data_IF_969990515466
#
_entry.id   IF_969990515466
#
_cell.length_a   1.000
_cell.length_b   1.000
_cell.length_c   1.000
_cell.angle_alpha   90.00
_cell.angle_beta   90.00
_cell.angle_gamma   90.00
#
_symmetry.space_group_name_H-M   'P 1'
#
loop_
_entity.id
_entity.type
_entity.pdbx_description
1 polymer ?
#
# COMPACT_ATOMS: atom_id res chain seq x y z
N UNK A 1 -56.19 -9.13 -18.42
CA UNK A 1 -55.42 -9.66 -19.47
C UNK A 1 -54.36 -10.57 -18.86
N UNK A 2 -53.70 -10.81 -18.09
CA UNK A 2 -52.83 -11.64 -17.15
C UNK A 2 -53.50 -13.02 -16.77
N UNK A 3 -54.80 -12.83 -16.12
CA UNK A 3 -55.12 -14.27 -15.93
C UNK A 3 -55.73 -15.07 -16.60
N UNK A 4 -55.95 -14.81 -18.38
CA UNK A 4 -56.65 -15.59 -19.37
C UNK A 4 -55.13 -16.68 -19.47
N UNK A 5 -53.60 -15.78 -19.22
CA UNK A 5 -52.63 -16.79 -19.58
C UNK A 5 -52.56 -18.36 -18.34
N UNK A 6 -52.67 -18.08 -17.15
CA UNK A 6 -53.22 -18.89 -16.16
C UNK A 6 -53.82 -19.99 -16.65
N UNK A 7 -54.97 -19.86 -17.25
CA UNK A 7 -56.03 -21.03 -17.84
C UNK A 7 -55.52 -21.42 -19.33
N UNK A 8 -55.01 -21.06 -19.70
CA UNK A 8 -54.19 -21.08 -21.70
C UNK A 8 -52.83 -22.50 -21.49
N UNK A 9 -52.22 -22.07 -19.92
CA UNK A 9 -51.50 -22.59 -18.96
C UNK A 9 -51.69 -24.08 -18.69
N UNK A 10 -52.95 -24.11 -18.31
CA UNK A 10 -53.68 -25.43 -17.77
C UNK A 10 -53.64 -26.35 -18.64
N UNK A 11 -54.04 -25.58 -20.04
CA UNK A 11 -54.77 -26.40 -21.50
C UNK A 11 -53.66 -26.94 -22.05
N UNK A 12 -52.84 -26.45 -21.71
CA UNK A 12 -51.32 -27.23 -22.38
C UNK A 12 -50.86 -28.19 -21.78
N UNK A 13 -50.87 -28.20 -20.51
CA UNK A 13 -49.91 -29.14 -19.80
C UNK A 13 -51.27 -30.12 -19.72
N UNK A 14 -52.45 -30.15 -19.94
CA UNK A 14 -53.11 -31.44 -20.17
C UNK A 14 -52.90 -31.83 -21.69
N UNK A 15 -52.47 -30.92 -22.63
CA UNK A 15 -52.12 -31.50 -23.99
C UNK A 15 -50.92 -32.13 -24.30
N UNK A 16 -49.91 -31.93 -23.11
CA UNK A 16 -48.78 -32.77 -22.63
C UNK A 16 -48.71 -33.80 -22.03
N UNK A 17 -49.64 -34.05 -21.27
CA UNK A 17 -49.73 -35.16 -20.53
C UNK A 17 -50.27 -36.46 -21.44
N UNK A 18 -51.18 -35.84 -22.47
CA UNK A 18 -51.71 -36.62 -23.50
C UNK A 18 -51.04 -37.19 -24.53
N UNK A 19 -49.45 -36.34 -24.48
CA UNK A 19 -48.47 -37.15 -25.75
C UNK A 19 -47.14 -37.73 -25.03
N UNK A 20 -47.32 -38.84 -24.63
CA UNK A 20 -46.45 -39.51 -23.97
C UNK A 20 -44.83 -39.50 -24.34
N UNK A 21 -44.12 -38.23 -24.23
CA UNK A 21 -43.01 -38.03 -24.85
C UNK A 21 -42.20 -37.59 -23.31
N UNK A 22 -41.68 -38.54 -22.74
CA UNK A 22 -41.22 -38.34 -21.53
C UNK A 22 -39.82 -36.98 -21.43
N UNK A 23 -39.18 -37.50 -22.73
CA UNK A 23 -38.14 -36.06 -22.42
C UNK A 23 -38.90 -34.67 -23.44
N UNK A 24 -39.90 -34.52 -23.69
CA UNK A 24 -40.75 -33.38 -24.04
C UNK A 24 -41.25 -32.64 -22.62
N UNK A 25 -41.63 -33.51 -21.47
CA UNK A 25 -42.27 -33.18 -20.12
C UNK A 25 -41.35 -32.50 -19.27
N UNK A 26 -40.37 -32.92 -19.58
CA UNK A 26 -39.69 -32.57 -18.37
C UNK A 26 -38.40 -31.22 -18.91
N UNK A 27 -38.29 -31.23 -20.34
CA UNK A 27 -38.27 -29.96 -20.71
C UNK A 27 -38.70 -28.81 -20.63
N UNK A 28 -40.87 -29.09 -20.87
CA UNK A 28 -41.54 -27.92 -20.93
C UNK A 28 -42.11 -28.06 -19.13
N UNK A 29 -41.65 -28.91 -18.56
CA UNK A 29 -41.87 -28.67 -17.20
C UNK A 29 -40.84 -27.74 -16.62
N UNK A 30 -39.40 -28.03 -16.94
CA UNK A 30 -38.21 -26.94 -16.20
C UNK A 30 -39.03 -25.12 -17.20
N UNK A 31 -39.42 -25.46 -18.51
CA UNK A 31 -39.53 -23.64 -18.61
C UNK A 31 -40.35 -23.55 -17.88
N UNK A 32 -41.78 -24.08 -18.01
CA UNK A 32 -42.70 -23.53 -17.34
C UNK A 32 -42.74 -23.32 -15.65
N UNK A 33 -42.22 -24.11 -14.68
CA UNK A 33 -41.23 -23.85 -13.73
C UNK A 33 -40.42 -22.62 -13.44
N UNK A 34 -39.63 -22.34 -14.77
CA UNK A 34 -38.66 -21.42 -14.55
C UNK A 34 -39.49 -20.24 -15.05
N UNK A 35 -40.33 -20.02 -15.58
CA UNK A 35 -41.07 -18.90 -16.10
C UNK A 35 -42.39 -18.63 -14.65
N UNK A 36 -42.26 -19.43 -14.19
CA UNK A 36 -43.06 -19.04 -12.88
C UNK A 36 -42.00 -18.45 -11.83
N UNK A 37 -41.10 -19.00 -11.39
CA UNK A 37 -40.08 -18.39 -10.73
C UNK A 37 -39.57 -17.40 -11.41
N UNK A 38 -39.19 -17.02 -12.08
CA UNK A 38 -38.91 -15.67 -13.30
C UNK A 38 -39.83 -14.46 -13.00
N UNK A 39 -41.31 -14.99 -13.00
CA UNK A 39 -42.72 -14.05 -12.47
C UNK A 39 -42.79 -13.47 -11.03
N UNK A 40 -42.35 -14.81 -10.27
CA UNK A 40 -42.42 -14.37 -8.60
C UNK A 40 -41.49 -13.38 -7.87
N UNK A 41 -39.79 -13.78 -8.87
CA UNK A 41 -38.90 -12.95 -8.70
C UNK A 41 -39.24 -11.24 -8.91
N UNK A 42 -39.51 -11.30 -10.52
CA UNK A 42 -40.32 -9.74 -10.69
C UNK A 42 -41.12 -9.25 -9.78
N UNK A 43 -42.41 -10.01 -9.50
CA UNK A 43 -43.18 -9.69 -8.57
C UNK A 43 -42.37 -9.10 -6.96
N UNK A 44 -41.75 -10.20 -6.41
CA UNK A 44 -41.16 -9.23 -4.87
C UNK A 44 -40.11 -8.03 -5.54
N UNK A 45 -39.66 -7.77 -6.37
CA UNK A 45 -38.81 -7.05 -6.81
C UNK A 45 -39.65 -5.25 -6.38
N UNK A 46 -40.75 -5.53 -7.73
CA UNK A 46 -41.61 -4.83 -7.10
C UNK A 46 -42.43 -4.46 -5.93
N UNK A 47 -42.63 -5.48 -5.66
CA UNK A 47 -42.75 -4.91 -3.79
C UNK A 47 -41.84 -4.49 -2.76
N UNK A 48 -40.58 -4.97 -3.29
CA UNK A 48 -39.26 -4.19 -2.24
C UNK A 48 -39.15 -5.28 -1.45
N UNK A 49 -39.62 -6.56 -1.38
CA UNK A 49 -38.86 -7.50 -1.12
C UNK A 49 -37.45 -8.26 -1.82
N UNK A 50 -36.29 -7.79 -1.47
CA UNK A 50 -34.81 -8.17 -2.61
C UNK A 50 -34.76 -9.15 -1.59
N UNK A 51 -34.45 -9.68 -0.44
CA UNK A 51 -33.86 -10.93 0.11
C UNK A 51 -34.76 -12.09 -0.62
N UNK A 52 -36.23 -12.03 -0.53
CA UNK A 52 -37.16 -13.04 -1.11
C UNK A 52 -36.72 -13.41 -2.16
N UNK A 53 -36.89 -12.11 -3.35
CA UNK A 53 -36.51 -12.40 -4.63
C UNK A 53 -34.85 -12.57 -4.83
N UNK A 54 -34.15 -12.69 -3.92
CA UNK A 54 -32.66 -13.39 -3.83
C UNK A 54 -33.03 -14.53 -3.78
N UNK A 55 -33.45 -14.92 -2.67
CA UNK A 55 -33.65 -16.56 -2.47
C UNK A 55 -34.54 -17.53 -3.33
N UNK A 56 -35.12 -16.70 -4.25
CA UNK A 56 -35.85 -17.59 -5.34
C UNK A 56 -35.04 -17.54 -6.59
N UNK A 57 -33.87 -16.59 -6.81
CA UNK A 57 -32.63 -16.18 -8.01
C UNK A 57 -31.76 -17.46 -7.36
N UNK A 58 -31.47 -17.73 -6.38
CA UNK A 58 -30.78 -18.63 -6.14
C UNK A 58 -31.30 -20.18 -6.40
N UNK A 59 -32.82 -20.20 -6.24
CA UNK A 59 -33.62 -21.31 -6.59
C UNK A 59 -33.60 -21.72 -8.06
N UNK A 60 -33.43 -20.82 -9.07
CA UNK A 60 -33.75 -21.08 -10.16
C UNK A 60 -32.09 -21.23 -10.56
N UNK A 61 -30.95 -21.23 -10.10
CA UNK A 61 -30.00 -21.81 -10.21
C UNK A 61 -29.27 -21.54 -11.71
N UNK A 62 -29.16 -22.24 -12.73
CA UNK A 62 -28.37 -21.95 -14.07
C UNK A 62 -29.53 -20.99 -15.37
N UNK A 63 -30.84 -21.45 -14.20
CA UNK A 63 -32.13 -20.67 -15.51
C UNK A 63 -31.77 -18.80 -15.10
N UNK A 64 -31.37 -18.36 -13.88
CA UNK A 64 -31.08 -17.22 -13.77
C UNK A 64 -29.74 -16.50 -15.05
N UNK A 65 -30.54 -15.55 -15.83
CA UNK A 65 -29.48 -15.28 -16.89
C UNK A 65 -28.97 -13.69 -16.03
N UNK A 66 -27.65 -14.11 -16.10
CA UNK A 66 -26.42 -12.66 -15.76
C UNK A 66 -26.35 -11.85 -16.64
N UNK A 67 -26.55 -12.62 -17.63
CA UNK A 67 -26.71 -12.10 -18.97
C UNK A 67 -27.44 -10.37 -19.41
N UNK A 68 -28.31 -10.58 -18.93
CA UNK A 68 -29.57 -10.26 -18.88
C UNK A 68 -29.50 -8.14 -18.23
N UNK A 69 -29.29 -7.26 -19.46
CA UNK A 69 -29.54 -5.56 -19.13
C UNK A 69 -30.52 -5.24 -19.14
N UNK A 70 -31.06 -6.12 -17.76
CA UNK A 70 -32.59 -5.28 -16.94
C UNK A 70 -31.89 -4.81 -15.65
N UNK A 71 -32.87 -3.82 -15.46
CA UNK A 71 -32.82 -2.95 -13.98
C UNK A 71 -33.12 -3.78 -12.81
N UNK A 72 -34.12 -4.74 -13.28
CA UNK A 72 -34.35 -5.92 -12.01
C UNK A 72 -32.79 -6.74 -11.93
N UNK A 73 -32.11 -7.19 -12.84
CA UNK A 73 -31.27 -8.21 -12.94
C UNK A 73 -29.93 -7.13 -12.00
N UNK A 74 -29.67 -6.08 -12.27
CA UNK A 74 -28.66 -5.53 -11.95
C UNK A 74 -28.70 -5.02 -10.17
N UNK A 75 -30.23 -4.83 -9.76
CA UNK A 75 -30.24 -4.86 -8.63
C UNK A 75 -30.61 -5.82 -7.86
N UNK A 76 -30.89 -6.53 -8.31
CA UNK A 76 -30.93 -7.98 -7.60
C UNK A 76 -29.38 -8.64 -7.24
N UNK A 77 -28.61 -8.45 -8.56
CA UNK A 77 -26.75 -8.99 -8.47
C UNK A 77 -26.29 -7.82 -7.04
N UNK A 78 -26.76 -6.28 -6.99
CA UNK A 78 -26.03 -5.57 -6.41
C UNK A 78 -26.37 -6.38 -4.80
N UNK A 79 -27.56 -6.72 -4.87
CA UNK A 79 -27.91 -7.16 -3.54
C UNK A 79 -27.56 -8.82 -3.46
N UNK A 80 -27.29 -9.16 -4.56
CA UNK A 80 -26.69 -10.68 -4.13
C UNK A 80 -24.63 -10.52 -3.96
N UNK A 81 -23.97 -9.76 -4.07
CA UNK A 81 -23.08 -9.41 -4.50
C UNK A 81 -22.83 -8.69 -2.66
N UNK A 82 -23.61 -7.80 -2.09
CA UNK A 82 -23.58 -7.28 -0.84
C UNK A 82 -23.71 -8.22 0.09
N UNK A 83 -24.79 -9.02 -0.13
CA UNK A 83 -24.49 -10.29 1.19
C UNK A 83 -23.47 -11.46 1.50
N UNK A 84 -23.31 -11.88 -0.22
CA UNK A 84 -21.78 -11.95 -0.46
C UNK A 84 -20.84 -11.86 0.35
N UNK A 85 -20.55 -10.54 -0.03
CA UNK A 85 -19.64 -9.88 0.85
C UNK A 85 -19.48 -9.66 2.32
N UNK A 86 -21.10 -9.41 2.93
CA UNK A 86 -21.58 -9.34 4.09
C UNK A 86 -20.94 -10.78 4.75
N UNK A 87 -21.53 -12.23 4.22
CA UNK A 87 -21.14 -13.32 5.16
C UNK A 87 -19.48 -13.46 4.48
N UNK A 88 -18.66 -13.56 3.62
CA UNK A 88 -17.53 -13.39 3.83
C UNK A 88 -16.45 -12.63 4.61
N UNK A 89 -17.02 -11.40 5.27
CA UNK A 89 -16.25 -10.36 6.31
C UNK A 89 -16.70 -11.13 6.94
N UNK A 90 -17.93 -11.85 7.82
CA UNK A 90 -18.09 -12.12 9.01
C UNK A 90 -17.24 -13.82 9.11
N UNK A 91 -17.41 -14.38 8.16
CA UNK A 91 -16.76 -15.55 7.98
C UNK A 91 -14.89 -15.05 8.30
N UNK A 92 -14.14 -14.53 7.33
CA UNK A 92 -12.93 -13.96 8.29
C UNK A 92 -12.54 -13.53 9.26
N UNK A 93 -13.65 -12.89 9.84
CA UNK A 93 -13.51 -12.91 11.53
C UNK A 93 -13.59 -13.47 12.74
N UNK A 94 -14.80 -14.47 12.13
CA UNK A 94 -14.83 -15.74 13.54
C UNK A 94 -14.06 -16.93 13.47
N UNK A 95 -13.14 -16.95 12.64
CA UNK A 95 -11.73 -17.99 12.53
C UNK A 95 -12.70 -20.00 12.71
N UNK A 96 -14.19 -19.78 12.39
CA UNK A 96 -14.77 -20.51 12.40
C UNK A 96 -15.13 -20.95 10.60
N UNK A 97 -15.01 -22.24 10.40
CA UNK A 97 -15.39 -22.02 8.81
C UNK A 97 -16.61 -22.48 8.20
N UNK A 98 -17.36 -21.94 9.33
CA UNK A 98 -18.88 -22.70 9.65
C UNK A 98 -20.18 -21.18 9.74
N UNK A 99 -20.01 -20.39 8.74
CA UNK A 99 -20.32 -19.86 7.62
C UNK A 99 -20.09 -20.32 5.94
N UNK A 100 -20.74 -21.25 6.19
CA UNK A 100 -20.56 -22.10 4.48
C UNK A 100 -21.36 -20.96 3.80
N UNK A 101 -20.63 -20.34 2.96
CA UNK A 101 -21.62 -19.32 2.04
C UNK A 101 -22.20 -19.80 1.07
N UNK A 102 -23.56 -20.30 0.95
CA UNK A 102 -24.30 -20.90 -0.02
C UNK A 102 -23.62 -21.10 -1.14
N UNK A 103 -23.04 -22.40 -1.67
CA UNK A 103 -22.75 -22.30 -2.88
C UNK A 103 -23.67 -22.05 -4.40
N UNK A 104 -25.01 -21.52 -4.38
CA UNK A 104 -25.79 -21.01 -5.08
C UNK A 104 -25.36 -19.67 -5.36
N UNK A 105 -24.80 -18.98 -4.06
CA UNK A 105 -24.76 -17.46 -4.00
C UNK A 105 -23.23 -17.28 -5.04
N UNK A 106 -22.36 -18.21 -4.09
CA UNK A 106 -20.63 -18.10 -5.08
C UNK A 106 -21.08 -18.14 -6.39
N UNK A 107 -22.00 -19.10 -6.75
CA UNK A 107 -21.73 -19.41 -8.73
C UNK A 107 -22.48 -18.50 -8.74
N UNK A 108 -23.04 -18.05 -8.37
CA UNK A 108 -24.21 -16.43 -8.68
C UNK A 108 -22.79 -15.27 -9.49
N UNK A 109 -22.09 -15.34 -8.00
CA UNK A 109 -21.26 -13.69 -7.96
C UNK A 109 -19.91 -14.69 -9.20
N UNK A 110 -19.94 -15.88 -9.17
CA UNK A 110 -18.66 -16.76 -10.23
C UNK A 110 -19.30 -15.98 -11.32
N UNK A 111 -20.28 -16.54 -11.84
CA UNK A 111 -20.49 -15.81 -13.28
C UNK A 111 -20.60 -14.57 -13.31
N UNK A 112 -21.25 -14.08 -12.34
CA UNK A 112 -21.01 -12.28 -12.99
C UNK A 112 -19.89 -11.76 -12.88
N UNK A 113 -18.86 -12.24 -12.00
CA UNK A 113 -17.17 -11.77 -12.52
C UNK A 113 -16.50 -12.32 -13.90
N UNK A 114 -16.79 -13.75 -14.14
CA UNK A 114 -16.28 -14.13 -15.66
C UNK A 114 -16.81 -12.92 -16.32
N UNK A 115 -18.59 -12.66 -16.56
CA UNK A 115 -18.97 -12.24 -17.30
C UNK A 115 -18.25 -10.23 -17.53
N UNK A 116 -17.85 -9.96 -16.44
CA UNK A 116 -16.89 -8.96 -16.62
C UNK A 116 -15.57 -8.87 -17.23
N UNK A 117 -15.18 -10.20 -16.66
CA UNK A 117 -13.70 -10.35 -17.57
C UNK A 117 -14.00 -10.51 -19.20
N UNK A 118 -14.63 -11.46 -19.31
CA UNK A 118 -15.22 -11.36 -20.58
C UNK A 118 -15.95 -10.30 -21.36
N UNK A 119 -16.56 -9.58 -21.04
CA UNK A 119 -17.17 -8.00 -21.36
C UNK A 119 -15.52 -7.03 -21.46
N UNK A 120 -14.40 -7.52 -21.07
CA UNK A 120 -13.24 -6.51 -20.87
C UNK A 120 -13.49 -5.00 -19.30
N UNK A 121 -14.25 -5.36 -19.15
CA UNK A 121 -14.24 -4.34 -17.72
C UNK A 121 -13.81 -5.23 -16.63
N UNK A 122 -12.69 -4.82 -16.59
CA UNK A 122 -11.34 -5.55 -15.71
C UNK A 122 -11.62 -4.71 -14.15
N UNK A 123 -11.73 -3.35 -14.27
CA UNK A 123 -11.86 -2.54 -13.18
C UNK A 123 -12.62 -2.83 -12.15
N UNK A 124 -14.50 -3.04 -13.06
CA UNK A 124 -15.46 -3.65 -12.27
C UNK A 124 -15.05 -4.81 -11.91
N UNK A 125 -14.51 -5.76 -12.41
CA UNK A 125 -14.46 -7.06 -11.84
C UNK A 125 -13.28 -6.99 -10.41
N UNK A 126 -12.25 -6.35 -10.98
CA UNK A 126 -11.09 -6.01 -9.72
C UNK A 126 -11.94 -5.15 -8.48
N UNK A 127 -12.61 -4.72 -8.42
CA UNK A 127 -13.49 -3.55 -7.27
C UNK A 127 -14.13 -4.76 -6.84
N UNK A 128 -14.99 -5.93 -7.46
CA UNK A 128 -15.73 -6.66 -6.59
C UNK A 128 -15.47 -8.07 -6.42
N UNK A 129 -14.32 -8.45 -6.83
CA UNK A 129 -13.07 -9.30 -6.93
C UNK A 129 -12.56 -8.86 -5.49
N UNK A 130 -11.89 -7.54 -4.95
CA UNK A 130 -11.42 -7.33 -3.74
C UNK A 130 -12.80 -6.80 -2.69
N UNK A 131 -13.92 -6.70 -2.61
CA UNK A 131 -15.13 -6.64 -2.14
C UNK A 131 -15.70 -8.19 -1.71
N UNK A 132 -15.04 -8.86 -2.29
CA UNK A 132 -15.55 -10.36 -2.21
C UNK A 132 -14.96 -11.27 -1.97
N UNK A 133 -13.25 -10.92 -1.55
CA UNK A 133 -12.11 -11.14 -0.65
C UNK A 133 -11.88 -12.45 -1.17
N UNK A 134 -11.66 -12.48 -2.82
CA UNK A 134 -11.19 -13.34 -3.73
C UNK A 134 -10.29 -12.64 -4.37
N UNK A 135 -9.27 -13.26 -3.70
CA UNK A 135 -7.63 -12.86 -4.57
C UNK A 135 -7.07 -14.27 -5.73
N UNK A 136 -8.28 -14.99 -6.14
CA UNK A 136 -7.71 -16.05 -6.68
C UNK A 136 -8.50 -15.59 -8.13
N UNK A 137 -9.70 -15.01 -8.27
CA UNK A 137 -9.88 -13.98 -9.31
C UNK A 137 -9.65 -12.68 -9.53
N UNK A 138 -9.07 -12.35 -8.86
CA UNK A 138 -8.50 -10.63 -8.84
C UNK A 138 -7.06 -11.12 -9.74
N UNK A 139 -6.33 -11.99 -9.82
CA UNK A 139 -5.35 -12.35 -10.10
C UNK A 139 -5.61 -12.78 -11.61
N UNK A 140 -6.90 -13.54 -12.18
CA UNK A 140 -7.47 -13.79 -12.91
C UNK A 140 -7.95 -12.40 -13.64
N UNK A 141 -8.16 -11.44 -13.23
CA UNK A 141 -8.72 -10.24 -13.88
C UNK A 141 -7.37 -9.66 -14.30
N UNK A 142 -6.54 -9.55 -13.44
CA UNK A 142 -5.45 -8.91 -14.16
C UNK A 142 -4.75 -9.26 -15.18
N UNK A 143 -4.27 -10.87 -15.27
CA UNK A 143 -3.78 -11.46 -16.19
C UNK A 143 -3.87 -11.10 -17.17
N UNK A 144 -5.63 -11.63 -17.16
CA UNK A 144 -6.17 -11.35 -18.30
C UNK A 144 -6.64 -9.72 -18.97
N UNK A 145 -5.92 -8.77 -18.36
CA UNK A 145 -6.02 -7.83 -19.25
C UNK A 145 -5.20 -7.06 -20.31
N UNK A 146 -5.55 -6.35 -21.12
CA UNK A 146 -5.16 -5.84 -22.28
C UNK A 146 -3.70 -5.38 -21.55
N UNK A 147 -4.02 -3.95 -20.40
CA UNK A 147 -2.65 -3.37 -19.71
C UNK A 147 -2.48 -3.34 -18.30
N UNK A 148 -1.67 -4.74 -18.13
CA UNK A 148 -1.05 -4.88 -17.00
C UNK A 148 -0.58 -4.44 -16.05
N UNK A 149 -0.30 -3.24 -16.38
CA UNK A 149 0.52 -2.07 -15.92
C UNK A 149 -0.28 -1.38 -15.21
N UNK A 150 -1.52 -0.48 -16.17
CA UNK A 150 -2.74 0.18 -15.43
C UNK A 150 -3.57 -0.31 -14.68
N UNK A 151 -3.73 -1.99 -14.86
CA UNK A 151 -4.60 -2.52 -13.95
C UNK A 151 -3.94 -2.96 -12.47
N UNK A 152 -2.59 -2.81 -12.75
CA UNK A 152 -2.09 -3.31 -11.21
C UNK A 152 -2.00 -1.73 -10.18
N UNK A 153 -1.70 -0.69 -11.32
CA UNK A 153 -1.69 0.42 -10.35
C UNK A 153 -2.91 1.01 -9.80
N UNK A 154 -3.99 0.83 -10.68
CA UNK A 154 -5.28 0.51 -10.43
C UNK A 154 -5.97 -0.28 -9.11
N UNK A 155 -5.05 -1.14 -9.16
CA UNK A 155 -5.29 -2.32 -7.97
C UNK A 155 -5.23 -1.82 -6.85
N UNK A 156 -3.68 -1.57 -6.79
CA UNK A 156 -3.08 -0.58 -5.29
C UNK A 156 -3.78 0.34 -5.03
N UNK A 157 -4.13 1.28 -6.18
CA UNK A 157 -5.50 2.82 -5.65
C UNK A 157 -6.66 2.16 -4.55
N UNK A 158 -7.27 1.62 -5.74
CA UNK A 158 -8.52 0.69 -5.01
C UNK A 158 -7.89 -0.04 -3.75
N UNK A 159 -6.95 -0.76 -3.57
CA UNK A 159 -6.62 -1.66 -1.83
C UNK A 159 -6.35 -0.54 -1.21
N UNK A 160 -6.27 0.81 -1.25
CA UNK A 160 -5.59 1.38 -0.33
C UNK A 160 -7.03 2.60 0.04
N UNK A 161 -7.58 2.76 -1.13
CA UNK A 161 -9.09 3.33 -0.89
C UNK A 161 -10.24 3.16 -0.45
N UNK A 162 -10.51 1.65 -0.34
CA UNK A 162 -11.60 0.97 -0.29
C UNK A 162 -11.30 -0.21 0.92
N UNK A 163 -10.12 -0.67 1.31
CA UNK A 163 -9.54 -1.61 2.06
C UNK A 163 -9.52 -1.42 3.14
N UNK A 164 -10.66 -1.45 4.63
CA UNK A 164 -10.48 -0.66 5.56
C UNK A 164 -9.34 -1.61 6.51
N UNK A 165 -8.88 -2.99 6.50
CA UNK A 165 -8.61 -4.04 6.95
C UNK A 165 -7.03 -3.98 6.81
N UNK A 166 -6.31 -4.04 7.53
CA UNK A 166 -4.67 -3.90 7.60
C UNK A 166 -4.32 -5.51 6.97
N UNK A 167 -4.76 -6.33 7.86
CA UNK A 167 -4.26 -7.79 7.46
C UNK A 167 -4.72 -7.86 5.84
N UNK A 168 -5.81 -7.77 5.37
CA UNK A 168 -6.62 -8.15 4.44
C UNK A 168 -5.66 -7.35 2.99
N UNK A 169 -5.54 -5.95 3.42
CA UNK A 169 -5.03 -4.77 2.47
C UNK A 169 -3.63 -6.07 2.17
N UNK A 170 -2.80 -5.60 3.76
CA UNK A 170 -1.40 -6.96 3.04
C UNK A 170 -1.64 -8.08 2.12
N UNK A 171 -2.59 -8.89 2.39
CA UNK A 171 -3.01 -10.02 1.42
C UNK A 171 -3.11 -9.44 0.29
N UNK A 172 -4.25 -8.43 -0.19
CA UNK A 172 -3.87 -7.95 -1.39
C UNK A 172 -2.34 -7.35 -2.36
N UNK A 173 -1.87 -6.64 -1.17
CA UNK A 173 -0.79 -6.09 -1.84
C UNK A 173 0.64 -7.30 -2.16
N UNK A 174 0.44 -8.10 -1.11
CA UNK A 174 1.35 -9.75 -1.46
C UNK A 174 0.90 -10.31 -2.40
N UNK A 175 -0.19 -10.29 -2.84
CA UNK A 175 -0.44 -10.90 -4.25
C UNK A 175 0.18 -9.98 -5.46
N UNK A 176 -0.63 -8.89 -4.96
CA UNK A 176 0.22 -7.72 -6.27
C UNK A 176 1.44 -7.96 -6.91
N UNK A 177 2.28 -8.02 -5.50
CA UNK A 177 3.53 -8.46 -5.78
C UNK A 177 4.33 -9.63 -6.58
N UNK A 178 3.71 -10.92 -6.11
CA UNK A 178 3.87 -11.56 -6.91
C UNK A 178 3.17 -12.07 -8.09
N UNK A 179 2.51 -10.69 -8.80
CA UNK A 179 1.85 -10.82 -10.44
C UNK A 179 3.07 -9.84 -10.99
N UNK A 180 3.68 -8.94 -10.01
CA UNK A 180 4.78 -7.85 -11.03
C UNK A 180 6.21 -8.95 -10.86
N UNK A 181 6.51 -10.13 -10.09
CA UNK A 181 7.25 -10.83 -10.09
C UNK A 181 7.31 -11.40 -11.36
N UNK A 182 6.26 -12.06 -11.34
CA UNK A 182 6.10 -12.69 -12.89
C UNK A 182 5.98 -12.23 -13.95
N UNK A 183 6.32 -10.69 -13.95
CA UNK A 183 5.98 -10.25 -15.58
C UNK A 183 7.55 -10.01 -16.24
N UNK A 184 7.32 -10.49 -17.40
CA UNK A 184 9.13 -9.96 -18.20
C UNK A 184 9.72 -9.39 -18.01
N UNK A 185 8.90 -7.99 -17.61
CA UNK A 185 9.46 -6.50 -17.21
C UNK A 185 8.87 -6.12 -15.71
N UNK A 186 9.27 -6.37 -15.01
CA UNK A 186 8.89 -6.38 -13.45
C UNK A 186 9.32 -4.68 -13.52
N UNK A 187 8.16 -3.82 -13.34
CA UNK A 187 8.44 -2.58 -12.71
C UNK A 187 8.65 -2.64 -11.22
N UNK A 188 10.33 -2.40 -10.97
CA UNK A 188 11.10 -2.43 -9.61
C UNK A 188 10.49 -1.16 -8.94
N UNK A 189 9.72 -0.01 -9.35
CA UNK A 189 9.72 0.99 -8.39
C UNK A 189 7.91 0.72 -7.62
N UNK A 190 7.00 0.06 -8.70
CA UNK A 190 5.65 -0.23 -8.01
C UNK A 190 5.87 -1.13 -6.98
N UNK A 191 6.83 -2.48 -7.35
CA UNK A 191 7.03 -3.50 -6.67
C UNK A 191 7.63 -2.46 -5.12
N UNK A 192 8.98 -2.03 -5.18
CA UNK A 192 9.17 -1.17 -4.28
C UNK A 192 8.47 -0.29 -3.03
N UNK A 193 7.27 0.13 -3.80
CA UNK A 193 6.49 0.83 -2.91
C UNK A 193 5.59 -0.57 -1.99
N UNK A 194 5.10 -1.52 -3.03
CA UNK A 194 3.80 -2.10 -2.64
C UNK A 194 4.95 -3.00 -0.83
N UNK A 195 6.33 -3.32 -1.21
CA UNK A 195 7.04 -4.08 -0.39
C UNK A 195 7.23 -3.03 1.04
N UNK A 196 7.26 -1.45 0.66
CA UNK A 196 7.25 -0.33 1.84
C UNK A 196 5.56 -0.62 2.48
N UNK A 197 4.69 -0.47 1.71
CA UNK A 197 3.50 -0.79 2.22
C UNK A 197 3.18 -2.15 3.12
N UNK A 198 3.86 -2.88 2.84
CA UNK A 198 3.99 -4.51 3.66
C UNK A 198 4.70 -4.49 4.70
N UNK A 199 6.13 -3.25 5.05
CA UNK A 199 6.85 -3.08 5.80
C UNK A 199 7.99 -4.57 5.70
N UNK A 200 8.05 -4.78 4.30
CA UNK A 200 9.15 -5.85 4.16
C UNK A 200 10.69 -5.57 3.42
N UNK A 201 11.55 -4.74 4.58
CA UNK A 201 12.95 -4.60 4.17
C UNK A 201 13.86 -5.15 3.31
N UNK A 202 13.55 -6.59 3.52
CA UNK A 202 14.57 -7.37 3.12
C UNK A 202 13.88 -7.89 1.44
N UNK A 203 12.99 -7.77 0.90
CA UNK A 203 12.43 -7.45 -0.19
C UNK A 203 13.07 -6.09 -1.36
N UNK A 204 12.93 -5.71 -0.57
CA UNK A 204 13.88 -4.18 -1.10
C UNK A 204 15.25 -3.63 -1.60
N UNK A 205 15.78 -4.29 -0.46
CA UNK A 205 17.49 -5.10 -0.13
C UNK A 205 17.12 -5.59 -1.16
N UNK A 206 16.98 -6.40 -1.08
CA UNK A 206 17.33 -7.72 -2.55
C UNK A 206 17.11 -6.99 -4.14
N UNK A 207 16.04 -6.33 -3.96
CA UNK A 207 16.04 -5.97 -5.27
C UNK A 207 17.07 -4.91 -5.67
N UNK A 208 17.29 -3.48 -4.66
CA UNK A 208 18.15 -2.44 -4.81
C UNK A 208 19.58 -3.70 -4.80
N UNK A 209 19.93 -4.62 -4.48
CA UNK A 209 21.16 -5.28 -4.54
C UNK A 209 21.73 -6.05 -5.86
N UNK A 210 20.34 -6.54 -6.43
CA UNK A 210 20.36 -7.75 -7.47
C UNK A 210 20.58 -6.18 -8.87
N UNK A 211 20.02 -4.68 -8.52
CA UNK A 211 19.70 -3.99 -9.08
C UNK A 211 21.22 -2.98 -9.64
N UNK A 212 22.12 -3.21 -8.32
CA UNK A 212 23.35 -2.32 -8.30
C UNK A 212 24.43 -3.54 -8.80
N UNK A 213 24.30 -4.54 -8.49
CA UNK A 213 25.11 -5.50 -8.90
C UNK A 213 24.97 -5.61 -10.59
N UNK A 214 24.17 -5.33 -11.04
CA UNK A 214 23.91 -5.69 -12.90
C UNK A 214 24.83 -5.08 -13.53
N UNK A 215 25.67 -5.01 -14.65
CA UNK A 215 26.53 -4.62 -15.29
C UNK A 215 26.31 -3.14 -15.79
N UNK A 216 24.96 -3.41 -16.50
CA UNK A 216 24.08 -1.70 -16.94
C UNK A 216 24.15 -0.30 -16.30
N UNK A 217 24.64 0.21 -16.63
CA UNK A 217 24.33 1.43 -16.05
C UNK A 217 22.86 2.29 -15.92
N UNK A 218 22.05 1.37 -16.36
CA UNK A 218 20.58 2.12 -16.75
C UNK A 218 19.36 1.37 -15.31
N UNK A 219 19.82 0.30 -15.02
CA UNK A 219 19.37 -0.46 -13.68
C UNK A 219 20.18 0.20 -12.72
N UNK A 220 21.17 0.93 -12.53
CA UNK A 220 21.95 1.11 -11.53
C UNK A 220 21.54 2.57 -11.19
N UNK A 221 21.23 3.64 -12.41
CA UNK A 221 20.20 4.30 -12.33
C UNK A 221 18.97 4.30 -11.75
N UNK A 222 18.25 3.33 -12.06
CA UNK A 222 16.66 2.76 -11.60
C UNK A 222 17.06 2.65 -10.12
N UNK A 223 17.97 1.92 -10.01
CA UNK A 223 18.20 2.00 -8.21
C UNK A 223 18.45 2.57 -7.72
N UNK A 224 18.82 4.14 -8.03
CA UNK A 224 19.08 5.47 -7.35
C UNK A 224 17.56 6.22 -7.68
N UNK A 225 16.76 6.05 -8.82
CA UNK A 225 15.43 6.43 -8.83
C UNK A 225 14.43 6.35 -7.62
N UNK A 226 14.38 4.55 -7.30
CA UNK A 226 13.97 3.91 -6.23
C UNK A 226 14.34 4.20 -5.29
N UNK A 227 15.34 4.29 -5.02
CA UNK A 227 16.09 5.32 -3.47
C UNK A 227 15.55 7.06 -3.07
N UNK A 228 15.65 7.72 -4.06
CA UNK A 228 14.94 9.18 -4.25
C UNK A 228 13.64 8.65 -3.74
N UNK A 229 12.88 8.09 -4.47
CA UNK A 229 11.47 8.21 -4.72
C UNK A 229 11.11 7.16 -2.86
N UNK A 230 11.95 6.26 -2.36
CA UNK A 230 11.51 5.45 -0.93
C UNK A 230 11.90 6.99 0.22
N UNK A 231 12.80 7.27 -0.25
CA UNK A 231 13.17 9.18 0.70
C UNK A 231 11.72 9.36 0.69
N UNK A 232 11.49 10.29 -0.43
CA UNK A 232 9.92 10.85 -0.41
C UNK A 232 9.24 10.08 0.68
N UNK A 233 8.70 9.20 0.98
CA UNK A 233 7.83 8.61 1.75
C UNK A 233 8.13 8.95 2.91
N UNK A 234 9.01 9.31 3.58
CA UNK A 234 9.70 10.01 5.12
C UNK A 234 9.97 8.98 6.20
N UNK A 235 9.20 7.36 5.71
CA UNK A 235 9.17 6.33 6.56
C UNK A 235 10.84 5.96 7.16
N UNK A 236 11.44 6.56 7.77
CA UNK A 236 12.76 6.26 8.10
C UNK A 236 13.22 5.14 8.89
N UNK A 237 12.66 4.91 9.79
CA UNK A 237 13.07 3.56 10.34
C UNK A 237 12.81 2.26 9.44
N UNK A 238 12.03 2.46 8.78
CA UNK A 238 12.12 1.23 7.63
C UNK A 238 13.22 1.45 6.41
N UNK A 239 13.63 2.96 6.01
CA UNK A 239 14.64 3.39 5.23
C UNK A 239 16.37 2.88 6.16
N UNK A 240 16.46 3.06 7.28
CA UNK A 240 17.67 2.93 7.70
C UNK A 240 17.49 0.99 8.21
N UNK A 241 16.52 0.25 8.05
CA UNK A 241 16.55 -1.24 8.43
C UNK A 241 16.95 -1.53 6.66
N UNK A 242 16.58 -1.01 5.86
CA UNK A 242 16.75 -1.46 4.74
C UNK A 242 18.65 -1.19 4.39
N UNK A 243 19.17 0.15 4.65
CA UNK A 243 20.28 0.33 4.61
C UNK A 243 21.28 -0.71 5.18
N UNK A 244 20.85 -0.90 6.57
CA UNK A 244 21.51 -2.36 7.38
C UNK A 244 21.70 -2.99 6.64
N UNK A 245 20.39 -3.83 6.10
CA UNK A 245 20.56 -4.95 5.45
C UNK A 245 21.19 -5.55 4.12
N UNK A 246 21.61 -3.99 3.43
CA UNK A 246 22.09 -4.19 2.20
C UNK A 246 23.80 -4.02 2.79
N UNK A 247 24.17 -3.64 4.16
CA UNK A 247 25.44 -3.76 4.57
C UNK A 247 25.47 -5.10 5.14
N UNK A 248 24.42 -6.00 5.59
CA UNK A 248 24.60 -7.31 5.77
C UNK A 248 24.95 -7.87 4.85
N UNK A 249 24.60 -7.84 3.75
CA UNK A 249 24.68 -8.53 2.62
C UNK A 249 26.30 -8.72 2.07
N UNK A 250 26.42 -7.27 2.13
CA UNK A 250 28.19 -8.09 1.78
C UNK A 250 28.97 -8.89 3.09
N UNK A 251 28.80 -9.66 3.78
CA UNK A 251 29.43 -10.44 4.72
C UNK A 251 29.32 -11.71 4.66
N UNK A 252 28.61 -11.95 3.52
CA UNK A 252 28.39 -13.65 3.13
C UNK A 252 29.21 -13.85 1.11
N UNK A 253 30.00 -14.27 1.08
CA UNK A 253 30.47 -14.94 -0.23
C UNK A 253 30.46 -16.63 0.36
N UNK A 254 30.29 -17.41 -0.54
CA UNK A 254 30.38 -18.97 -0.71
C UNK A 254 30.26 -19.82 0.74
N UNK A 255 29.59 -21.19 -0.19
CA UNK A 255 29.52 -22.48 0.54
C UNK A 255 30.57 -22.95 0.96
N UNK A 256 30.55 -23.45 2.71
CA UNK A 256 30.65 -25.05 3.34
C UNK A 256 30.66 -25.28 4.60
N UNK A 257 30.07 -26.53 4.80
CA UNK A 257 29.87 -27.77 5.76
C UNK A 257 29.94 -27.52 7.39
N UNK A 258 29.30 -27.80 8.01
CA UNK A 258 28.97 -28.08 9.39
C UNK A 258 30.21 -28.74 10.10
N UNK A 259 30.65 -28.99 11.13
CA UNK A 259 29.77 -29.48 12.22
C UNK A 259 29.15 -28.77 13.47
N UNK A 260 28.59 -30.01 14.29
CA UNK A 260 27.42 -29.99 14.77
C UNK A 260 27.88 -30.30 16.44
N UNK A 261 27.18 -29.33 17.48
CA UNK A 261 27.52 -30.14 19.03
C UNK A 261 27.91 -30.64 19.71
N UNK A 262 28.57 -29.76 20.70
CA UNK A 262 27.46 -30.07 22.01
C UNK A 262 27.92 -28.55 23.06
N UNK A 263 26.58 -28.17 23.63
CA UNK A 263 26.63 -27.17 24.94
C UNK A 263 26.87 -28.31 26.09
N UNK A 264 26.88 -27.91 27.70
CA UNK A 264 27.70 -26.35 28.11
C UNK A 264 28.56 -26.96 29.49
N UNK A 265 28.66 -25.62 30.35
CA UNK A 265 28.64 -25.81 31.44
C UNK A 265 29.85 -24.47 31.98
N UNK A 266 28.91 -23.77 32.49
CA UNK A 266 29.09 -22.83 33.73
C UNK A 266 30.72 -23.32 34.37
N UNK A 267 31.13 -21.62 34.57
CA UNK A 267 30.93 -21.10 35.94
C UNK A 267 32.12 -19.98 36.29
N UNK A 268 31.51 -18.59 36.71
CA UNK A 268 31.65 -17.84 37.90
C UNK A 268 33.12 -17.34 37.60
N UNK A 269 33.18 -15.68 37.75
CA UNK A 269 33.29 -14.78 38.57
C UNK A 269 35.12 -13.91 38.77
N UNK A 270 34.72 -12.71 39.04
CA UNK A 270 35.68 -11.65 39.53
C UNK A 270 36.61 -11.47 39.46
N UNK A 271 36.73 -10.40 38.76
CA UNK A 271 37.50 -8.89 39.86
C UNK A 271 39.60 -8.73 39.40
N UNK A 272 39.06 -7.95 38.65
CA UNK A 272 39.98 -6.30 39.50
C UNK A 272 41.32 -6.18 38.64
N UNK A 273 41.94 -5.29 38.59
CA UNK A 273 43.44 -3.85 38.74
C UNK A 273 44.36 -3.92 37.39
N UNK A 274 44.06 -3.42 36.57
CA UNK A 274 45.29 -2.35 36.20
C UNK A 274 46.34 -1.83 37.64
N UNK A 275 47.59 -1.75 37.23
CA UNK A 275 48.13 -0.46 36.55
C UNK A 275 49.16 -0.59 35.89
N UNK A 276 49.72 0.79 34.85
CA UNK A 276 51.04 1.27 34.58
C UNK A 276 51.84 0.51 33.58
N UNK A 277 52.14 0.57 32.84
CA UNK A 277 53.30 1.80 32.12
C UNK A 277 53.86 2.12 31.10
N UNK A 278 54.00 3.01 30.74
CA UNK A 278 54.27 4.16 29.54
C UNK A 278 55.54 3.83 28.82
N UNK A 279 55.72 3.46 27.57
CA UNK A 279 56.27 4.54 26.89
C UNK A 279 56.86 4.29 25.23
N UNK A 280 56.83 5.07 24.45
CA UNK A 280 57.73 4.87 22.60
C UNK A 280 58.96 4.68 22.47
N UNK A 281 59.19 4.03 21.12
CA UNK A 281 59.95 4.45 20.25
C UNK A 281 60.09 3.76 19.05
N UNK A 282 60.47 4.27 17.86
CA UNK A 282 60.58 3.88 16.49
C UNK A 282 61.41 3.03 16.04
N UNK A 283 61.08 2.37 14.91
CA UNK A 283 62.70 2.56 13.67
C UNK A 283 61.59 1.20 13.06
N UNK A 284 61.12 1.63 11.58
CA UNK A 284 61.51 1.23 10.34
C UNK A 284 61.65 -0.34 10.03
N UNK A 285 61.37 -0.94 9.25
CA UNK A 285 61.49 -1.88 8.21
C UNK A 285 60.26 -1.73 6.98
N UNK A 286 60.07 -1.22 5.69
CA UNK A 286 60.11 -1.95 4.84
C UNK A 286 58.74 -2.40 4.61
N UNK A 287 57.26 -1.68 4.03
CA UNK A 287 56.66 -1.94 2.86
C UNK A 287 57.06 -3.89 2.34
N UNK A 288 56.02 -4.55 2.37
CA UNK A 288 55.79 -5.64 1.14
C UNK A 288 54.54 -5.52 0.77
N UNK A 289 53.94 -5.13 0.03
CA UNK A 289 52.55 -5.01 -0.91
C UNK A 289 52.23 -6.37 -0.93
N UNK A 290 51.11 -6.35 -0.56
CA UNK A 290 49.18 -6.96 -1.05
C UNK A 290 48.42 -6.52 -1.40
N UNK A 291 48.57 -5.34 -2.02
CA UNK A 291 47.24 -4.80 -2.56
C UNK A 291 46.76 -6.31 -3.45
N UNK A 292 45.27 -6.18 -2.66
CA UNK A 292 44.51 -7.33 -3.50
C UNK A 292 43.80 -6.35 -4.56
N UNK A 293 44.42 -6.86 -5.63
CA UNK A 293 43.30 -5.92 -7.19
C UNK A 293 42.15 -6.47 -6.61
N UNK A 294 41.63 -5.46 -6.56
CA UNK A 294 39.93 -5.35 -6.31
C UNK A 294 39.50 -5.92 -7.44
N UNK A 295 38.63 -6.17 -8.22
CA UNK A 295 38.03 -6.77 -9.32
C UNK A 295 37.33 -5.62 -9.72
N UNK A 296 37.58 -4.71 -10.65
CA UNK A 296 36.79 -3.28 -11.23
C UNK A 296 35.63 -3.58 -10.97
N UNK A 297 34.99 -4.70 -11.04
CA UNK A 297 33.37 -5.19 -10.90
C UNK A 297 33.15 -4.12 -9.46
N UNK A 298 33.86 -4.94 -8.46
CA UNK A 298 33.46 -4.51 -6.85
C UNK A 298 33.88 -3.71 -6.55
N UNK A 299 34.39 -2.71 -7.33
CA UNK A 299 34.83 -1.36 -6.44
C UNK A 299 34.37 -0.45 -7.21
N UNK A 300 33.34 -0.98 -8.68
CA UNK A 300 32.62 0.05 -9.26
C UNK A 300 30.87 0.11 -8.08
N UNK A 301 31.00 -1.26 -7.65
CA UNK A 301 29.64 -1.69 -6.75
C UNK A 301 29.65 -1.26 -5.16
N UNK A 302 30.76 -0.88 -4.96
CA UNK A 302 31.41 -0.40 -3.59
C UNK A 302 30.97 1.46 -3.92
N UNK A 303 31.10 1.75 -4.58
CA UNK A 303 31.13 2.98 -5.36
C UNK A 303 29.58 3.48 -5.58
N UNK A 304 28.68 2.49 -5.92
CA UNK A 304 27.60 2.38 -5.67
C UNK A 304 26.43 2.28 -4.61
N UNK A 305 27.41 1.19 -4.25
CA UNK A 305 26.47 0.99 -2.72
C UNK A 305 27.04 2.33 -1.33
N UNK A 306 27.70 3.08 -1.70
CA UNK A 306 28.22 4.28 -0.77
C UNK A 306 27.15 5.26 -1.24
N UNK A 307 26.99 5.39 -2.61
CA UNK A 307 26.16 6.21 -3.04
C UNK A 307 24.75 6.44 -2.47
N UNK A 308 24.12 5.02 -2.48
CA UNK A 308 22.65 4.46 -2.34
C UNK A 308 22.59 4.86 -0.86
N UNK A 309 23.58 4.23 -0.24
CA UNK A 309 23.34 4.64 1.68
C UNK A 309 23.29 6.09 2.06
N UNK A 310 24.17 6.65 1.13
CA UNK A 310 23.80 7.96 1.62
C UNK A 310 22.64 8.69 0.96
N UNK A 311 21.91 8.48 -0.19
CA UNK A 311 20.47 8.79 -0.59
C UNK A 311 19.28 8.17 0.68
N UNK A 312 19.83 6.69 0.84
CA UNK A 312 18.55 6.08 1.74
C UNK A 312 18.50 7.00 3.24
N UNK A 313 20.28 6.98 3.72
CA UNK A 313 19.98 7.94 4.87
C UNK A 313 19.07 9.46 5.21
N UNK A 314 19.06 9.94 3.67
CA UNK A 314 18.18 10.81 3.90
C UNK A 314 19.11 12.10 3.44
N UNK A 315 20.33 12.63 4.28
CA UNK A 315 21.30 13.50 4.01
C UNK A 315 21.33 14.00 2.80
N UNK A 316 21.47 13.02 1.71
CA UNK A 316 21.87 13.75 0.08
C UNK A 316 20.14 14.73 -0.40
N UNK A 317 19.33 13.85 0.42
CA UNK A 317 18.31 14.92 -0.09
C UNK A 317 18.15 16.05 0.68
N UNK A 318 18.80 16.07 1.60
CA UNK A 318 18.86 17.45 2.98
C UNK A 318 19.41 18.28 2.13
N UNK A 319 20.86 17.81 2.08
CA UNK A 319 21.73 18.90 1.67
C UNK A 319 21.44 19.43 -0.32
N UNK A 320 20.89 18.46 -0.92
CA UNK A 320 20.78 18.83 -2.26
C UNK A 320 19.22 20.27 -2.16
N UNK A 321 18.65 19.92 -1.18
CA UNK A 321 17.38 20.57 -0.96
C UNK A 321 18.00 21.82 0.03
N UNK A 322 18.95 21.89 0.52
CA UNK A 322 19.29 23.23 1.22
C UNK A 322 20.03 23.97 0.00
N UNK A 323 20.78 23.06 -0.71
CA UNK A 323 21.82 23.63 -1.81
C UNK A 323 20.78 24.74 -2.32
N UNK A 324 19.66 24.17 -3.47
CA UNK A 324 18.50 24.41 -3.90
C UNK A 324 18.12 25.93 -3.03
N UNK A 325 17.52 25.50 -2.10
CA UNK A 325 16.33 26.79 -1.20
C UNK A 325 17.92 27.97 -0.97
N UNK A 326 19.12 27.73 -0.81
CA UNK A 326 20.49 28.93 -0.63
C UNK A 326 20.72 29.72 -1.96
N UNK A 327 20.78 28.42 -2.73
CA UNK A 327 20.51 29.05 -4.20
C UNK A 327 19.76 30.04 -4.77
N UNK A 328 18.43 29.52 -5.06
CA UNK A 328 17.53 29.94 -5.63
C UNK A 328 16.79 30.96 -4.42
N UNK A 329 17.16 31.77 -3.38
CA UNK A 329 16.55 32.34 -2.63
C UNK A 329 15.48 33.55 -3.76
N UNK A 330 14.73 34.26 -3.47
CA UNK A 330 13.98 34.88 -3.68
C UNK A 330 13.20 35.65 -3.16
N UNK A 331 12.99 35.28 -2.05
CA UNK A 331 12.49 35.97 -0.68
C UNK A 331 13.00 37.63 -0.91
N UNK A 332 11.45 38.31 -0.95
CA UNK A 332 12.12 39.80 -0.99
C UNK A 332 12.19 40.52 0.55
N UNK A 333 13.00 41.20 0.94
CA UNK A 333 13.46 41.58 2.38
C UNK A 333 12.80 43.05 2.41
N UNK A 334 12.43 43.61 1.21
CA UNK A 334 11.34 44.78 1.45
C UNK A 334 9.79 44.73 2.06
N UNK A 335 9.31 43.46 1.74
CA UNK A 335 8.03 43.18 2.51
C UNK A 335 8.29 43.28 3.82
N UNK A 336 9.40 42.53 4.61
CA UNK A 336 9.64 42.29 5.59
C UNK A 336 9.58 43.52 6.31
N UNK A 337 10.36 44.77 5.51
CA UNK A 337 10.27 45.92 6.21
C UNK A 337 9.82 46.77 6.18
N UNK A 338 8.67 46.82 5.02
CA UNK A 338 7.04 47.32 4.75
C UNK A 338 6.08 46.67 6.27
N UNK A 339 6.09 45.42 6.31
CA UNK A 339 5.38 45.07 7.88
C UNK A 339 5.96 45.43 8.79
N UNK A 340 7.33 45.17 9.14
CA UNK A 340 7.90 45.97 10.23
C UNK A 340 7.44 47.22 10.61
N UNK A 341 7.80 47.95 9.69
CA UNK A 341 6.94 49.70 9.37
C UNK A 341 6.12 49.86 10.17
N UNK A 342 4.59 49.11 9.69
CA UNK A 342 3.48 49.19 9.67
C UNK A 342 3.29 48.69 11.37
N UNK A 343 4.32 47.99 12.06
CA UNK A 343 4.14 47.28 13.46
C UNK A 343 4.06 48.22 14.39
N UNK A 344 3.69 48.86 15.62
CA UNK A 344 3.05 49.50 16.33
C UNK A 344 4.70 48.85 17.50
N UNK A 345 5.77 50.00 18.14
CA UNK A 345 6.58 48.96 18.62
C UNK A 345 6.09 48.55 20.27
N UNK A 346 5.08 48.52 20.55
CA UNK A 346 4.28 47.79 21.86
C UNK A 346 3.19 46.80 22.11
N UNK A 347 3.42 46.47 20.24
CA UNK A 347 2.71 45.33 20.13
C UNK A 347 3.36 43.90 20.00
N UNK A 348 3.87 43.53 21.33
CA UNK A 348 4.38 41.96 21.29
C UNK A 348 3.84 40.54 20.34
N UNK A 349 2.63 40.88 19.95
CA UNK A 349 1.80 40.03 19.33
C UNK A 349 2.67 40.08 17.94
N UNK A 350 2.05 41.71 17.14
CA UNK A 350 2.65 41.65 15.91
C UNK A 350 4.23 41.52 15.84
N UNK A 351 5.01 41.77 16.93
CA UNK A 351 6.52 41.55 16.48
C UNK A 351 6.62 40.10 16.68
N UNK A 352 6.00 38.89 17.54
CA UNK A 352 5.88 37.53 16.99
C UNK A 352 5.52 37.56 15.49
N UNK A 353 4.58 37.51 15.03
CA UNK A 353 4.06 37.51 14.00
C UNK A 353 5.33 38.07 12.67
N UNK A 354 5.73 39.08 12.89
CA UNK A 354 6.88 39.36 12.12
C UNK A 354 8.32 38.42 11.99
N UNK A 355 8.55 38.17 13.34
CA UNK A 355 9.49 37.13 13.53
C UNK A 355 8.96 35.59 13.10
N UNK A 356 8.08 35.40 13.07
CA UNK A 356 7.41 33.77 12.19
C UNK A 356 7.19 34.14 10.76
N UNK A 357 6.93 35.24 10.43
CA UNK A 357 6.61 35.44 8.66
C UNK A 357 8.43 35.68 7.89
N UNK A 358 9.14 36.16 9.06
CA UNK A 358 10.69 35.84 8.72
C UNK A 358 10.90 34.11 7.99
N UNK A 359 10.97 33.79 9.72
CA UNK A 359 11.33 32.20 9.80
C UNK A 359 10.66 31.49 8.72
N UNK A 360 9.22 31.55 8.10
CA UNK A 360 9.01 31.02 7.11
C UNK A 360 9.28 31.52 5.65
N UNK A 361 9.21 32.64 5.59
CA UNK A 361 10.06 33.57 4.28
C UNK A 361 11.20 32.80 4.14
N UNK A 362 12.53 32.55 5.07
CA UNK A 362 13.76 32.15 4.68
C UNK A 362 13.54 30.39 5.33
N UNK A 363 12.87 29.90 5.51
CA UNK A 363 13.32 28.23 5.77
C UNK A 363 14.00 27.83 5.04
N UNK A 364 14.43 27.19 5.49
CA UNK A 364 15.86 26.33 4.58
C UNK A 364 16.80 27.04 4.08
N UNK A 365 16.82 28.48 3.74
CA UNK A 365 17.90 29.49 3.45
C UNK A 365 19.05 29.48 3.72
N UNK A 366 19.53 29.47 4.99
CA UNK A 366 20.08 29.84 5.99
C UNK A 366 20.10 31.54 6.25
N UNK A 367 19.83 32.25 5.34
CA UNK A 367 19.93 33.33 5.57
C UNK A 367 19.23 33.91 6.91
N UNK A 368 20.42 34.71 7.42
CA UNK A 368 19.78 35.10 8.98
C UNK A 368 19.97 37.06 9.22
N UNK A 369 20.07 37.34 8.06
CA UNK A 369 20.54 38.76 7.74
C UNK A 369 19.26 40.11 8.73
N UNK A 370 18.37 39.70 8.15
CA UNK A 370 17.06 39.76 9.41
C UNK A 370 16.97 40.10 10.73
N UNK A 371 17.65 38.54 11.02
CA UNK A 371 17.68 38.50 12.27
C UNK A 371 18.99 39.30 13.54
N UNK A 372 19.97 39.55 12.40
CA UNK A 372 21.37 40.39 12.52
C UNK A 372 20.75 41.63 12.57
N UNK A 373 20.24 42.34 11.91
CA UNK A 373 19.60 44.15 11.64
C UNK A 373 18.54 44.26 13.54
N UNK A 374 17.92 43.00 13.62
CA UNK A 374 16.42 43.37 14.76
C UNK A 374 16.98 42.63 15.94
N UNK A 375 18.28 42.12 16.19
CA UNK A 375 18.80 42.08 17.44
C UNK A 375 17.87 42.04 18.86
N UNK A 376 17.61 43.82 19.06
CA UNK A 376 17.14 44.02 19.87
C UNK A 376 15.63 43.91 19.78
N UNK A 377 14.93 43.95 19.07
CA UNK A 377 13.55 43.76 18.68
C UNK A 377 12.95 42.13 18.90
N UNK A 378 14.31 41.19 18.74
CA UNK A 378 14.74 39.90 19.32
C UNK A 378 14.29 39.56 20.95
N UNK A 379 14.60 40.36 21.38
CA UNK A 379 14.94 40.18 23.04
C UNK A 379 13.61 40.42 23.35
N UNK A 380 13.57 41.42 23.61
CA UNK A 380 12.06 41.87 23.84
C UNK A 380 11.09 40.75 23.64
N UNK A 381 10.77 40.12 21.98
CA UNK A 381 9.80 39.62 21.86
C UNK A 381 10.13 38.03 22.39
N UNK A 382 11.13 37.24 22.52
CA UNK A 382 11.43 36.16 23.02
C UNK A 382 11.43 36.36 24.59
N UNK A 383 11.57 37.48 25.29
CA UNK A 383 11.47 37.29 26.61
C UNK A 383 9.67 37.16 27.07
N UNK A 384 8.67 37.71 26.17
CA UNK A 384 7.25 37.43 26.15
C UNK A 384 7.15 35.93 25.66
N UNK A 385 7.58 35.85 24.33
CA UNK A 385 7.58 34.03 24.07
C UNK A 385 7.66 33.05 24.74
N UNK A 386 8.40 32.98 25.40
CA UNK A 386 9.23 32.35 26.92
C UNK A 386 8.23 31.71 27.72
N UNK A 387 7.36 33.05 28.40
CA UNK A 387 6.21 33.00 29.07
C UNK A 387 5.39 32.26 28.99
N UNK A 388 5.07 32.38 27.78
CA UNK A 388 3.86 32.31 26.87
C UNK A 388 3.74 30.23 26.78
N UNK A 389 4.93 30.20 26.34
CA UNK A 389 5.65 28.65 26.22
C UNK A 389 5.43 28.00 27.67
N UNK A 390 5.93 28.52 28.92
CA UNK A 390 5.73 27.93 30.20
C UNK A 390 4.35 27.84 30.48
N UNK A 391 3.58 29.29 29.96
CA UNK A 391 2.18 29.03 30.45
C UNK A 391 1.37 27.76 29.78
N UNK A 392 1.57 27.82 28.14
CA UNK A 392 0.97 26.37 27.70
C UNK A 392 1.50 25.26 27.91
N UNK A 393 2.77 25.10 28.09
CA UNK A 393 3.29 23.68 28.83
C UNK A 393 2.73 23.61 30.21
N UNK A 394 2.29 24.45 31.00
CA UNK A 394 1.66 24.18 32.62
C UNK A 394 -0.08 24.19 32.29
N UNK A 395 -0.53 24.45 31.16
CA UNK A 395 -1.90 24.22 30.87
C UNK A 395 -2.17 23.28 30.08
N UNK A 396 -1.03 22.22 29.33
CA UNK A 396 -1.28 21.04 28.56
C UNK A 396 -1.23 19.89 29.56
N UNK A 397 -0.46 19.84 30.66
CA UNK A 397 0.17 19.28 31.59
C UNK A 397 -1.23 19.19 32.78
N UNK A 398 -2.05 20.30 33.20
CA UNK A 398 -3.11 20.14 33.67
C UNK A 398 -4.02 19.58 33.18
N UNK A 399 -4.12 19.86 31.60
CA UNK A 399 -5.11 19.17 31.00
C UNK A 399 -5.28 17.57 30.86
N UNK A 400 -3.94 17.32 30.75
CA UNK A 400 -3.79 15.72 30.52
C UNK A 400 -3.91 15.06 31.82
N UNK A 401 -3.91 15.75 33.47
CA UNK A 401 -3.98 14.59 34.81
C UNK A 401 -5.66 15.01 35.40
N UNK A 402 -6.60 15.91 34.94
CA UNK A 402 -7.72 15.14 34.50
C UNK A 402 -8.62 14.70 33.72
#
# INVERSE_FOLDING_TARGET
MKMRNLASIRDNLLLCLSRRSFSCLSVCMHVHIFKVYSNFLQVFYYLGELNDSLSYALGAGPLFDVSEDSDYVHTLLSKAIDEYVSLRSKAAESSNEAAMVDPRLEAIVERMLDKCIMDGKYQQAMGIAIECRRLDKLEEAITRSDNVHGTLAYSINVSHSFVYRREYRQEVLRLLVKVYEKLPSPDYLSICQCLMFLDEPGGVANILERLLRSENKEDALLAFQIAFDLVENEHQAFLLNVRDRLSALKSLPSESVQPGYSDPATAQNENSTAPEDVQMTDESSAVTKSVHEADPKEVMYAERLTKIKGILSGETSIQLTLQFLFSYNKSDLLILKTIKQSVEMRNSVCHSATIYANAIMHAGTTVDTFLRDNLVRLLSGLIFSFTLLDYCMYWVYLTLRL
#
